data_IF_491894664543
#
_entry.id   IF_491894664543
#
_cell.length_a   1.000
_cell.length_b   1.000
_cell.length_c   1.000
_cell.angle_alpha   90.00
_cell.angle_beta   90.00
_cell.angle_gamma   90.00
#
_symmetry.space_group_name_H-M   'P 1'
#
loop_
_entity.id
_entity.type
_entity.pdbx_description
1 polymer ?
#
# COMPACT_ATOMS: atom_id res chain seq x y z
N UNK A 1 -23.33 9.78 1.05
CA UNK A 1 -22.19 9.38 0.32
C UNK A 1 -21.11 8.68 1.93
N UNK A 2 -20.44 7.87 1.26
CA UNK A 2 -19.22 7.04 2.64
C UNK A 2 -18.04 7.04 2.07
N UNK A 3 -17.07 8.52 2.84
CA UNK A 3 -15.75 8.21 2.44
C UNK A 3 -15.12 6.32 2.52
N UNK A 4 -14.88 5.93 1.03
CA UNK A 4 -13.67 4.82 1.26
C UNK A 4 -12.42 4.76 1.58
N UNK A 5 -11.58 4.43 2.18
CA UNK A 5 -10.00 4.46 2.60
C UNK A 5 -10.00 3.33 2.42
N UNK A 6 -8.72 2.60 2.14
CA UNK A 6 -7.58 1.79 2.25
C UNK A 6 -6.36 1.92 2.26
N UNK A 7 -5.85 1.24 3.30
CA UNK A 7 -4.64 1.27 3.96
C UNK A 7 -4.06 -0.23 3.93
N UNK A 8 -2.66 0.18 3.34
CA UNK A 8 -2.00 -1.14 2.90
C UNK A 8 -0.79 -0.57 4.32
N UNK A 9 -0.65 -2.00 4.52
CA UNK A 9 0.29 -2.54 5.77
C UNK A 9 1.18 -3.71 5.46
N UNK A 10 2.03 -3.74 6.10
CA UNK A 10 2.66 -5.43 6.78
C UNK A 10 1.99 -5.40 7.67
N UNK A 11 1.75 -4.61 9.03
CA UNK A 11 1.15 -4.88 9.96
C UNK A 11 0.08 -4.41 10.18
N UNK A 12 -1.20 -4.88 9.80
CA UNK A 12 -2.88 -4.53 9.85
C UNK A 12 -3.14 -4.31 10.98
N UNK A 13 -3.06 -5.00 12.32
CA UNK A 13 -3.19 -5.25 13.29
C UNK A 13 -3.32 -4.05 14.29
N UNK A 14 -1.34 -3.20 13.70
CA UNK A 14 -1.73 -1.50 14.62
C UNK A 14 -2.41 -0.50 14.20
N UNK A 15 -2.99 -1.05 12.90
CA UNK A 15 -3.53 0.11 12.65
C UNK A 15 -5.49 -0.40 12.92
N UNK A 16 -5.67 -1.65 13.17
CA UNK A 16 -7.04 -1.92 13.92
C UNK A 16 -7.15 -1.18 15.38
N UNK A 17 -6.11 -0.99 16.10
CA UNK A 17 -6.08 -1.19 17.19
C UNK A 17 -5.92 1.05 17.61
N UNK A 18 -5.63 1.35 16.30
CA UNK A 18 -5.52 2.91 16.60
C UNK A 18 -7.28 2.98 16.02
N UNK A 19 -8.05 2.45 14.81
CA UNK A 19 -8.74 3.02 14.51
C UNK A 19 -10.38 2.45 15.54
N UNK A 20 -9.78 1.42 16.33
CA UNK A 20 -11.12 1.42 17.22
C UNK A 20 -10.93 1.97 19.02
N UNK A 21 -9.48 2.69 18.94
CA UNK A 21 -9.40 3.52 19.87
C UNK A 21 -9.11 4.92 19.73
N UNK A 22 -9.40 5.14 18.87
CA UNK A 22 -10.20 6.96 18.05
C UNK A 22 -11.44 7.84 17.81
N UNK A 23 -10.95 8.73 17.39
CA UNK A 23 -11.92 9.19 16.61
C UNK A 23 -12.20 8.35 14.95
N UNK A 24 -11.88 8.26 14.60
CA UNK A 24 -11.99 6.76 13.45
C UNK A 24 -13.11 5.97 14.11
N UNK A 25 -13.54 5.19 14.99
CA UNK A 25 -14.43 4.60 15.52
C UNK A 25 -15.77 5.14 15.09
N UNK A 26 -15.66 5.93 15.90
CA UNK A 26 -17.02 6.88 15.86
C UNK A 26 -17.05 7.05 14.19
N UNK A 27 -16.75 7.58 13.34
CA UNK A 27 -16.59 7.66 11.78
C UNK A 27 -17.31 6.45 11.51
N UNK A 28 -16.56 5.15 11.59
CA UNK A 28 -16.81 3.88 11.04
C UNK A 28 -18.27 3.80 11.91
N UNK A 29 -18.75 3.39 12.73
CA UNK A 29 -20.10 3.49 13.51
C UNK A 29 -21.38 4.36 13.02
N UNK A 30 -20.75 5.38 12.49
CA UNK A 30 -21.62 6.56 12.08
C UNK A 30 -21.90 6.49 10.53
N UNK A 31 -21.24 5.63 10.06
CA UNK A 31 -21.11 5.23 8.45
C UNK A 31 -20.58 6.40 7.64
N UNK A 32 -19.79 7.68 8.30
CA UNK A 32 -19.07 7.93 7.54
C UNK A 32 -17.95 8.02 6.69
N UNK A 33 -17.00 6.56 7.13
CA UNK A 33 -15.63 6.02 6.82
C UNK A 33 -15.72 4.74 6.15
N UNK A 34 -15.39 3.84 5.24
CA UNK A 34 -15.18 2.79 5.05
C UNK A 34 -13.70 2.75 4.91
N UNK A 35 -13.60 2.02 6.35
CA UNK A 35 -12.15 1.39 6.36
C UNK A 35 -11.42 -0.20 5.75
N UNK A 36 -10.70 -0.35 5.14
CA UNK A 36 -9.89 -1.59 4.10
C UNK A 36 -8.60 -1.67 4.45
N UNK A 37 -8.31 -2.26 5.55
CA UNK A 37 -7.02 -2.51 5.80
C UNK A 37 -6.60 -3.81 4.85
N UNK A 38 -5.57 -3.51 4.09
CA UNK A 38 -4.89 -4.65 3.82
C UNK A 38 -3.92 -5.06 3.80
N UNK A 39 -3.40 -6.03 4.50
CA UNK A 39 -2.37 -7.22 4.77
C UNK A 39 -1.18 -7.35 3.68
N UNK A 40 0.02 -6.22 3.49
CA UNK A 40 1.29 -6.09 2.50
C UNK A 40 1.70 -7.80 2.40
N UNK A 41 1.28 -8.62 3.51
CA UNK A 41 2.22 -9.67 3.54
C UNK A 41 1.19 -11.32 3.03
N UNK A 42 -0.09 -10.71 2.97
CA UNK A 42 -0.79 -11.64 2.10
C UNK A 42 -0.32 -11.69 0.83
N UNK A 43 0.17 -11.08 0.16
CA UNK A 43 1.16 -10.82 -1.04
C UNK A 43 2.29 -11.13 -1.50
N UNK A 44 3.19 -11.65 -0.27
CA UNK A 44 4.14 -11.87 -0.35
C UNK A 44 5.11 -13.48 -1.10
N UNK A 45 5.90 -13.20 -1.61
CA UNK A 45 6.16 -14.38 -2.21
C UNK A 45 7.29 -16.04 -1.20
N UNK A 46 6.70 -16.94 -1.92
CA UNK A 46 7.34 -17.93 -0.92
C UNK A 46 6.58 -18.35 0.12
N UNK A 47 7.26 -19.36 0.75
CA UNK A 47 6.66 -20.07 2.04
C UNK A 47 6.84 -18.77 2.97
N UNK A 48 7.53 -17.90 2.69
CA UNK A 48 7.96 -16.68 4.19
C UNK A 48 7.33 -15.48 3.97
N UNK A 49 6.21 -15.76 2.91
CA UNK A 49 5.45 -14.45 2.49
C UNK A 49 6.34 -13.08 2.71
N UNK A 50 8.00 -13.07 1.71
CA UNK A 50 8.60 -12.09 1.56
C UNK A 50 8.14 -10.63 0.82
N UNK A 51 8.76 -9.64 1.40
CA UNK A 51 7.73 -8.28 0.67
C UNK A 51 9.05 -7.63 1.07
N UNK A 52 10.21 -7.92 0.93
CA UNK A 52 11.18 -6.95 0.72
C UNK A 52 12.67 -7.94 -0.08
N UNK A 53 13.35 -6.99 -0.44
CA UNK A 53 14.69 -7.63 -0.92
C UNK A 53 15.44 -6.42 -1.24
N UNK A 54 16.83 -6.96 -1.38
CA UNK A 54 18.34 -6.45 -0.83
C UNK A 54 18.22 -5.21 -2.46
N UNK A 55 18.12 -4.04 -1.76
CA UNK A 55 18.56 -2.67 -2.71
C UNK A 55 19.88 -3.21 -4.03
N UNK A 56 19.34 -2.71 -4.95
CA UNK A 56 20.26 -2.62 -6.40
C UNK A 56 21.70 -1.77 -5.77
N UNK A 57 22.76 -2.21 -5.50
CA UNK A 57 24.28 -1.30 -5.96
C UNK A 57 24.61 -2.09 -4.32
N UNK A 58 23.56 -3.05 -4.12
CA UNK A 58 24.40 -3.36 -2.44
C UNK A 58 23.91 -2.07 -1.22
N UNK A 59 24.52 -2.35 0.08
CA UNK A 59 24.29 -1.29 1.19
C UNK A 59 23.13 -2.12 2.52
N UNK A 60 23.26 -1.36 3.40
CA UNK A 60 22.44 -1.98 4.50
C UNK A 60 20.43 -1.33 4.61
N UNK A 61 19.71 -2.64 4.43
CA UNK A 61 18.87 -2.30 4.83
C UNK A 61 18.20 -3.00 3.83
N UNK A 62 16.63 -3.16 3.55
CA UNK A 62 15.55 -3.80 2.69
C UNK A 62 15.19 -2.78 1.88
N UNK A 63 14.74 -3.59 0.56
CA UNK A 63 13.85 -2.29 -0.49
C UNK A 63 12.06 -3.32 -0.33
N UNK A 64 10.89 -2.44 -0.17
CA UNK A 64 10.22 -3.57 -0.56
C UNK A 64 9.93 -3.57 -1.81
N UNK A 65 9.37 -4.68 -1.99
CA UNK A 65 9.20 -5.69 -3.51
C UNK A 65 8.43 -4.89 -4.22
N UNK A 66 8.16 -4.82 -5.57
CA UNK A 66 7.55 -4.37 -6.42
C UNK A 66 6.09 -5.09 -6.53
N UNK A 67 6.53 -6.33 -6.63
CA UNK A 67 5.35 -7.81 -7.23
C UNK A 67 4.19 -7.80 -5.80
N UNK A 68 4.51 -7.70 -4.75
CA UNK A 68 3.43 -7.83 -3.70
C UNK A 68 2.85 -6.58 -3.58
N UNK A 69 4.03 -5.54 -3.51
CA UNK A 69 2.84 -4.28 -3.26
C UNK A 69 2.36 -4.10 -5.06
N UNK A 70 2.48 -4.26 -5.86
CA UNK A 70 1.32 -3.92 -6.70
C UNK A 70 0.62 -4.56 -6.56
N UNK A 71 -0.06 -6.14 -6.14
CA UNK A 71 -0.82 -7.01 -5.80
C UNK A 71 -1.83 -5.98 -5.09
N UNK A 72 -1.11 -5.70 -3.60
CA UNK A 72 -1.83 -4.87 -2.57
C UNK A 72 -2.66 -3.64 -3.09
N UNK A 73 -1.94 -2.98 -3.72
CA UNK A 73 -2.53 -1.75 -4.91
C UNK A 73 -3.75 -1.96 -5.36
N UNK A 74 -3.72 -3.11 -6.14
CA UNK A 74 -4.85 -3.58 -6.92
C UNK A 74 -5.83 -4.11 -5.67
N UNK A 75 -5.21 -4.89 -4.87
CA UNK A 75 -6.85 -5.03 -3.99
C UNK A 75 -7.63 -3.44 -3.53
N UNK A 76 -6.48 -2.79 -2.95
CA UNK A 76 -6.83 -1.68 -2.60
C UNK A 76 -7.86 -0.93 -3.01
N UNK A 77 -7.81 -0.83 -4.55
CA UNK A 77 -8.22 -0.37 -5.84
C UNK A 77 -9.32 -0.67 -5.87
N UNK A 78 -9.84 -2.18 -5.72
CA UNK A 78 -10.98 -3.00 -5.59
C UNK A 78 -12.05 -2.97 -4.73
N UNK A 79 -11.46 -2.32 -3.54
CA UNK A 79 -12.49 -2.50 -1.97
C UNK A 79 -13.00 -1.00 -2.49
N UNK A 80 -12.04 0.09 -2.54
CA UNK A 80 -12.17 1.23 -2.56
C UNK A 80 -13.52 1.76 -3.74
N UNK A 81 -13.08 1.16 -4.93
CA UNK A 81 -13.97 2.03 -6.09
C UNK A 81 -13.42 3.43 -6.96
N UNK A 82 -14.04 3.40 -8.40
CA UNK A 82 -13.81 4.72 -8.60
C UNK A 82 -12.29 5.35 -8.66
N UNK A 83 -12.70 7.01 -8.77
CA UNK A 83 -11.91 7.73 -8.44
C UNK A 83 -10.97 7.84 -7.69
N UNK A 84 -9.32 7.23 -7.53
CA UNK A 84 -8.80 6.79 -6.47
C UNK A 84 -7.64 7.67 -6.25
N UNK A 85 -7.12 8.39 -4.96
CA UNK A 85 -6.06 9.11 -5.03
C UNK A 85 -5.22 8.37 -3.94
N UNK A 86 -3.93 7.79 -4.76
CA UNK A 86 -2.55 7.06 -3.41
C UNK A 86 -1.87 8.12 -2.88
N UNK A 87 -1.99 7.88 -1.70
CA UNK A 87 -0.70 8.45 -0.61
C UNK A 87 0.29 7.80 -0.45
N UNK A 88 1.26 7.20 -0.60
CA UNK A 88 2.67 6.86 0.19
C UNK A 88 3.30 8.10 1.19
N UNK A 89 3.24 7.67 2.11
CA UNK A 89 3.47 7.66 3.56
C UNK A 89 4.66 6.98 3.70
N UNK A 90 6.03 7.92 3.71
CA UNK A 90 6.70 7.60 4.60
C UNK A 90 7.68 8.76 5.26
N UNK A 91 7.84 7.99 6.39
CA UNK A 91 9.06 8.34 7.12
C UNK A 91 9.75 9.41 6.89
N UNK A 92 10.18 10.24 6.04
CA UNK A 92 11.97 11.02 5.88
C UNK A 92 12.13 11.69 7.42
N UNK A 93 12.94 11.66 7.16
CA UNK A 93 14.17 12.31 8.42
C UNK A 93 13.95 13.84 8.28
N UNK A 94 13.71 13.87 7.23
CA UNK A 94 13.12 15.56 7.37
C UNK A 94 11.53 16.34 6.91
N UNK A 95 11.00 15.21 6.92
CA UNK A 95 9.38 15.50 7.49
C UNK A 95 8.81 15.76 6.33
N UNK A 96 9.09 15.35 4.81
CA UNK A 96 8.61 15.63 3.53
C UNK A 96 7.05 14.63 3.56
N UNK A 97 6.18 15.82 3.34
CA UNK A 97 4.81 15.22 3.30
C UNK A 97 4.66 14.00 2.44
N UNK A 98 4.02 12.65 2.66
CA UNK A 98 4.25 11.98 1.91
C UNK A 98 3.62 11.98 -0.05
N UNK A 99 3.85 11.46 -0.68
CA UNK A 99 3.92 11.31 -2.05
C UNK A 99 2.16 11.04 -2.38
N UNK A 100 1.61 12.30 -3.18
CA UNK A 100 -0.01 11.87 -3.96
C UNK A 100 0.54 11.59 -4.91
N UNK A 101 0.52 10.21 -5.45
CA UNK A 101 -0.01 9.27 -6.47
C UNK A 101 -1.30 9.45 -7.49
N UNK A 102 -0.94 9.57 -8.10
CA UNK A 102 -2.75 9.86 -9.01
C UNK A 102 -2.87 8.83 -9.78
N UNK A 103 -4.12 7.89 -10.00
CA UNK A 103 -4.29 6.60 -10.27
C UNK A 103 -3.97 6.47 -12.16
N UNK A 104 -3.50 7.22 -12.72
CA UNK A 104 -3.30 7.12 -14.08
C UNK A 104 -1.87 6.70 -14.19
N UNK A 105 -0.70 7.50 -12.76
CA UNK A 105 0.43 7.53 -12.76
C UNK A 105 0.51 6.01 -12.46
N UNK A 106 -0.22 5.29 -11.81
CA UNK A 106 -0.26 4.14 -11.32
C UNK A 106 -0.24 3.09 -12.17
N UNK A 107 -0.83 3.59 -13.35
CA UNK A 107 -1.13 2.56 -14.42
C UNK A 107 -0.18 2.66 -15.19
N UNK A 108 0.87 3.10 -15.66
CA UNK A 108 1.54 3.91 -16.41
C UNK A 108 2.66 3.09 -16.07
N UNK A 109 2.87 3.08 -14.47
CA UNK A 109 4.23 2.30 -13.44
C UNK A 109 3.80 0.89 -13.91
N UNK A 110 2.60 0.15 -13.61
CA UNK A 110 2.39 -1.21 -14.32
C UNK A 110 2.94 -1.49 -15.64
N UNK A 111 2.94 -0.68 -16.94
CA UNK A 111 3.39 -1.01 -18.16
C UNK A 111 5.24 -1.10 -18.84
N UNK A 112 5.64 -0.32 -17.23
CA UNK A 112 6.89 -0.28 -17.13
C UNK A 112 7.38 -1.03 -16.25
N UNK A 113 6.73 -2.05 -15.55
CA UNK A 113 6.87 -3.00 -14.67
C UNK A 113 7.03 -4.14 -15.25
N UNK A 114 6.23 -4.91 -16.21
CA UNK A 114 6.01 -5.68 -17.27
C UNK A 114 7.12 -5.89 -17.84
N UNK A 115 7.56 -4.71 -18.48
CA UNK A 115 8.68 -4.57 -19.33
C UNK A 115 10.18 -4.78 -18.38
N UNK A 116 10.33 -4.67 -17.13
CA UNK A 116 11.64 -5.12 -15.74
C UNK A 116 11.51 -6.44 -16.22
N UNK A 117 10.40 -7.51 -15.69
CA UNK A 117 10.33 -8.61 -15.76
C UNK A 117 10.78 -9.59 -16.51
N UNK A 118 10.48 -8.74 -18.11
CA UNK A 118 11.00 -9.51 -19.38
C UNK A 118 12.30 -9.33 -19.45
N UNK A 119 13.63 -8.29 -18.61
CA UNK A 119 14.83 -8.44 -18.72
C UNK A 119 15.23 -9.25 -18.15
N UNK A 120 14.97 -9.42 -17.07
CA UNK A 120 14.73 -10.74 -16.12
C UNK A 120 15.44 -12.45 -16.27
N UNK A 121 15.18 -12.45 -17.58
CA UNK A 121 15.64 -14.32 -18.07
C UNK A 121 16.90 -14.02 -18.74
#
# INVERSE_FOLDING_TARGET
>A
MKTKIAIISPIPQMMESVVQHSMLRQAVEREKVELHLVNLRDFGEGNYRQIDDTPFGGGPGMVMMAGPLFKAIEKAIEKVGGKMILGLFFPHLRGYPGVIIAQRKIVQLRSLLSYVDTTRA
#
